data_IF_058064509509
#
_entry.id   IF_058064509509
#
_cell.length_a   1.000
_cell.length_b   1.000
_cell.length_c   1.000
_cell.angle_alpha   90.00
_cell.angle_beta   90.00
_cell.angle_gamma   90.00
#
_symmetry.space_group_name_H-M   'P 1'
#
loop_
_entity.id
_entity.type
_entity.pdbx_description
1 polymer ?
#
# COMPACT_ATOMS: atom_id res chain seq x y z
N UNK A 1 33.81 39.36 -46.73
CA UNK A 1 34.05 40.21 -46.70
C UNK A 1 32.77 41.03 -47.18
N UNK A 2 32.75 41.78 -45.98
CA UNK A 2 32.91 42.33 -44.83
C UNK A 2 31.38 42.64 -44.47
N UNK A 3 31.30 42.67 -43.29
CA UNK A 3 30.88 43.48 -41.94
C UNK A 3 29.90 45.00 -42.05
N UNK A 4 29.53 44.84 -41.03
CA UNK A 4 30.06 45.47 -39.60
C UNK A 4 28.44 45.63 -38.46
N UNK A 5 28.56 44.43 -37.27
CA UNK A 5 27.81 45.30 -36.28
C UNK A 5 27.97 46.49 -35.67
N UNK A 6 26.82 47.23 -34.54
CA UNK A 6 27.12 48.18 -33.92
C UNK A 6 25.85 48.90 -34.05
N UNK A 7 25.35 49.14 -32.79
CA UNK A 7 25.49 49.19 -31.47
C UNK A 7 24.03 49.40 -30.28
N UNK A 8 24.59 48.63 -28.90
CA UNK A 8 23.70 49.60 -27.48
C UNK A 8 22.49 50.86 -27.56
N UNK A 9 22.07 50.23 -26.76
CA UNK A 9 21.60 51.50 -25.73
C UNK A 9 20.86 51.00 -24.59
N UNK A 10 21.78 51.03 -23.56
CA UNK A 10 21.64 50.81 -22.13
C UNK A 10 21.03 51.62 -21.09
N UNK A 11 20.07 51.66 -20.24
CA UNK A 11 19.32 52.84 -19.45
C UNK A 11 18.70 52.52 -17.88
N UNK A 12 19.61 52.15 -16.69
CA UNK A 12 19.01 52.13 -15.52
C UNK A 12 18.73 53.64 -15.37
N UNK A 13 18.14 53.34 -14.29
CA UNK A 13 17.39 54.24 -12.79
C UNK A 13 17.59 55.56 -12.91
N UNK A 14 16.63 56.23 -12.67
CA UNK A 14 17.03 57.59 -11.55
C UNK A 14 15.98 57.55 -10.88
N UNK A 15 16.64 57.88 -9.16
CA UNK A 15 15.73 58.21 -8.27
C UNK A 15 15.20 59.60 -8.14
N UNK A 16 14.08 59.46 -7.56
CA UNK A 16 13.25 61.38 -7.59
C UNK A 16 13.38 61.25 -5.53
N UNK A 17 13.69 62.64 -5.32
CA UNK A 17 13.65 63.21 -4.12
C UNK A 17 12.99 64.65 -4.28
N UNK A 18 12.45 65.10 -3.81
CA UNK A 18 12.24 66.51 -3.03
C UNK A 18 11.89 66.28 -1.47
N UNK A 19 12.05 66.71 -0.17
CA UNK A 19 12.53 68.18 0.17
C UNK A 19 11.31 68.76 0.80
N UNK A 20 11.37 68.82 2.36
CA UNK A 20 11.49 69.93 2.79
C UNK A 20 9.93 70.72 3.18
N UNK A 21 9.57 70.87 4.51
CA UNK A 21 10.18 71.48 5.47
C UNK A 21 9.14 71.22 6.68
N UNK A 22 9.62 71.49 7.64
CA UNK A 22 8.85 72.41 9.41
C UNK A 22 8.59 71.40 10.42
N UNK A 23 9.75 70.86 11.31
CA UNK A 23 10.10 71.57 12.46
C UNK A 23 9.45 71.79 13.54
N UNK A 24 9.81 70.49 14.43
CA UNK A 24 9.59 71.07 15.74
C UNK A 24 10.69 70.38 16.57
N UNK A 25 11.43 70.88 17.06
CA UNK A 25 12.92 69.96 17.95
C UNK A 25 12.19 69.70 19.37
N UNK A 26 12.27 68.39 19.97
CA UNK A 26 12.50 68.53 21.55
C UNK A 26 13.46 67.27 21.77
N UNK A 27 14.61 67.65 21.79
CA UNK A 27 15.82 66.88 22.73
C UNK A 27 16.15 65.61 22.69
N UNK A 28 17.32 65.88 22.44
CA UNK A 28 18.32 64.50 21.89
C UNK A 28 18.97 63.19 23.60
N UNK A 29 18.54 62.32 23.22
CA UNK A 29 19.27 61.27 23.85
C UNK A 29 19.66 60.43 22.61
N UNK A 30 20.59 60.45 22.88
CA UNK A 30 21.93 59.30 21.85
C UNK A 30 21.89 58.12 22.61
N UNK A 31 20.68 57.33 22.14
CA UNK A 31 20.29 55.95 22.68
C UNK A 31 21.64 54.74 21.90
N UNK A 32 22.26 54.05 22.34
CA UNK A 32 23.09 53.11 21.05
C UNK A 32 22.96 52.64 20.38
N UNK A 33 23.42 52.50 19.12
CA UNK A 33 22.79 51.91 17.82
C UNK A 33 22.13 50.54 18.10
N UNK A 34 22.31 49.60 19.06
CA UNK A 34 22.09 47.99 19.93
C UNK A 34 20.92 48.68 20.65
N UNK A 35 20.33 49.86 21.21
CA UNK A 35 18.81 50.17 21.70
C UNK A 35 17.85 50.40 20.18
N UNK A 36 18.36 51.19 19.55
CA UNK A 36 17.50 51.33 18.21
C UNK A 36 17.15 50.20 17.32
N UNK A 37 18.44 49.25 17.14
CA UNK A 37 17.83 48.35 16.47
C UNK A 37 17.06 47.28 17.35
N UNK A 38 17.09 47.33 18.88
CA UNK A 38 16.37 46.70 19.57
C UNK A 38 14.62 46.84 19.31
N UNK A 39 15.00 48.40 19.33
CA UNK A 39 13.00 49.07 19.51
C UNK A 39 12.86 48.89 17.73
N UNK A 40 13.45 48.38 16.83
CA UNK A 40 13.19 48.24 15.85
C UNK A 40 12.91 46.82 15.49
N UNK A 41 13.30 45.79 16.08
CA UNK A 41 13.06 44.44 15.97
C UNK A 41 11.85 44.48 16.81
N UNK A 42 11.61 45.36 18.41
CA UNK A 42 10.54 45.13 18.55
C UNK A 42 8.78 45.52 17.87
N UNK A 43 9.68 46.92 17.30
CA UNK A 43 8.51 46.76 15.97
C UNK A 43 7.99 46.39 15.11
N UNK A 44 9.06 45.55 14.59
CA UNK A 44 8.94 44.59 13.29
C UNK A 44 7.62 43.31 13.97
N UNK A 45 8.15 43.25 14.99
CA UNK A 45 7.55 41.80 15.93
C UNK A 45 6.10 42.07 15.91
N UNK A 46 6.02 43.03 16.76
CA UNK A 46 4.59 43.98 16.91
C UNK A 46 3.78 44.38 15.10
N UNK A 47 4.36 43.88 14.66
CA UNK A 47 3.85 44.39 13.51
C UNK A 47 3.55 43.22 12.27
N UNK A 48 4.21 42.05 12.84
CA UNK A 48 4.05 40.83 12.42
C UNK A 48 2.96 40.09 13.10
N UNK A 49 2.98 40.37 14.56
CA UNK A 49 1.71 39.02 15.80
C UNK A 49 0.62 40.26 15.11
N UNK A 50 0.48 41.76 14.93
CA UNK A 50 -1.19 42.09 14.02
C UNK A 50 -1.23 41.48 12.98
N UNK A 51 -0.44 41.40 12.01
CA UNK A 51 -0.64 40.87 10.79
C UNK A 51 -0.99 39.16 11.19
N UNK A 52 -1.08 38.57 11.86
CA UNK A 52 -0.81 37.07 12.16
C UNK A 52 -2.30 37.50 12.78
N UNK A 53 -2.63 38.38 14.05
CA UNK A 53 -3.65 38.42 14.27
C UNK A 53 -5.22 38.97 13.64
N UNK A 54 -4.63 39.97 12.43
CA UNK A 54 -5.64 40.05 11.07
C UNK A 54 -5.29 39.11 10.10
N UNK A 55 -5.00 38.14 10.25
CA UNK A 55 -4.98 37.18 9.40
C UNK A 55 -5.72 36.10 10.09
N UNK A 56 -5.88 35.55 11.22
CA UNK A 56 -6.54 35.05 12.24
C UNK A 56 -7.88 35.28 12.27
N UNK A 57 -8.14 36.51 12.33
CA UNK A 57 -9.51 37.12 12.03
C UNK A 57 -9.90 36.87 11.00
N UNK A 58 -9.70 36.77 9.70
CA UNK A 58 -9.67 36.89 8.40
C UNK A 58 -10.07 35.63 8.30
N UNK A 59 -9.89 35.00 8.71
CA UNK A 59 -9.29 33.18 8.79
C UNK A 59 -10.89 32.69 9.72
N UNK A 60 -11.29 33.51 10.37
CA UNK A 60 -12.84 32.56 11.43
C UNK A 60 -13.58 33.36 11.09
N UNK A 61 -13.94 34.64 9.84
CA UNK A 61 -14.98 35.34 9.52
C UNK A 61 -15.17 34.05 7.94
N UNK A 62 -13.77 33.52 7.18
CA UNK A 62 -14.51 32.51 6.17
C UNK A 62 -14.98 31.00 6.94
N UNK A 63 -14.29 30.75 7.85
CA UNK A 63 -14.80 29.44 7.95
C UNK A 63 -16.05 29.20 8.98
N UNK A 64 -17.09 30.42 9.30
CA UNK A 64 -18.25 30.50 9.81
C UNK A 64 -19.59 30.52 8.56
N UNK A 65 -19.46 29.98 7.73
CA UNK A 65 -20.67 29.86 6.52
C UNK A 65 -21.42 28.90 6.09
N UNK A 66 -22.05 27.84 7.04
CA UNK A 66 -23.57 27.39 6.42
C UNK A 66 -23.84 26.51 7.33
N UNK A 67 -24.78 26.30 8.32
CA UNK A 67 -25.85 26.24 8.57
C UNK A 67 -26.95 26.68 9.66
N UNK A 68 -27.80 26.71 8.91
CA UNK A 68 -29.22 27.46 9.76
C UNK A 68 -30.37 26.76 10.35
N UNK A 69 -30.81 26.85 11.15
CA UNK A 69 -31.90 26.62 12.06
C UNK A 69 -31.87 25.35 13.47
N UNK A 70 -31.90 25.67 14.45
CA UNK A 70 -32.96 26.11 15.24
C UNK A 70 -32.96 26.30 16.78
N UNK A 71 -33.25 27.67 17.12
CA UNK A 71 -33.48 28.38 18.49
C UNK A 71 -33.43 27.53 19.57
N UNK A 72 -32.02 28.44 20.34
CA UNK A 72 -32.47 28.60 21.83
C UNK A 72 -31.86 29.93 22.50
N UNK A 73 -32.73 30.70 22.71
CA UNK A 73 -32.71 31.76 23.37
C UNK A 73 -31.84 32.12 24.60
N UNK A 74 -30.70 33.13 25.41
CA UNK A 74 -31.30 34.44 25.53
C UNK A 74 -29.89 35.33 26.67
N UNK A 75 -29.93 36.08 25.32
CA UNK A 75 -29.22 37.19 26.15
C UNK A 75 -28.07 37.68 27.05
N UNK A 76 -27.01 38.08 27.16
CA UNK A 76 -26.68 39.20 27.61
C UNK A 76 -25.96 40.37 26.96
N UNK A 77 -26.12 41.43 26.70
CA UNK A 77 -24.75 42.71 25.97
C UNK A 77 -24.54 43.06 27.42
N UNK A 78 -23.22 43.97 27.38
CA UNK A 78 -22.81 45.04 27.22
C UNK A 78 -21.17 45.44 27.63
N UNK A 79 -20.68 46.18 26.97
CA UNK A 79 -19.22 46.78 27.17
C UNK A 79 -18.27 46.43 27.59
N UNK A 80 -17.32 46.42 26.93
CA UNK A 80 -16.20 47.17 27.25
C UNK A 80 -15.81 47.89 28.06
N UNK A 81 -15.27 47.79 29.01
CA UNK A 81 -14.39 48.36 29.90
C UNK A 81 -12.94 47.90 30.04
N UNK A 82 -11.90 48.99 29.44
CA UNK A 82 -10.26 48.72 30.11
C UNK A 82 -10.37 49.37 31.39
N UNK A 83 -9.77 48.48 32.33
CA UNK A 83 -9.70 48.87 33.45
C UNK A 83 -8.24 48.79 34.11
N UNK A 84 -7.95 49.95 33.42
CA UNK A 84 -6.41 50.22 34.11
C UNK A 84 -6.97 51.34 35.11
N UNK A 85 -6.37 51.34 36.21
CA UNK A 85 -6.57 51.92 37.76
C UNK A 85 -7.68 51.72 38.87
N UNK A 86 -7.42 50.91 39.51
CA UNK A 86 -7.55 51.97 41.06
C UNK A 86 -6.84 50.31 41.73
N UNK A 87 -5.85 50.62 42.24
CA UNK A 87 -5.21 50.05 43.63
C UNK A 87 -6.07 50.54 44.79
N UNK A 88 -7.06 50.71 45.49
CA UNK A 88 -7.76 51.21 46.25
C UNK A 88 -9.33 50.51 46.43
N UNK A 89 -8.91 49.06 46.75
CA UNK A 89 -10.14 48.35 47.35
C UNK A 89 -10.39 49.11 48.94
N UNK A 90 -11.81 48.68 49.43
CA UNK A 90 -12.10 49.36 50.62
C UNK A 90 -11.28 48.97 51.65
N UNK A 91 -10.67 50.38 52.28
CA UNK A 91 -9.90 50.05 53.42
C UNK A 91 -10.28 49.62 54.83
N UNK A 92 -10.55 48.53 54.73
CA UNK A 92 -10.38 47.60 56.37
C UNK A 92 -9.88 48.23 57.34
N UNK A 93 -11.10 48.79 58.17
CA UNK A 93 -10.45 49.20 59.12
C UNK A 93 -9.62 48.30 59.99
N UNK A 94 -8.41 48.36 60.31
CA UNK A 94 -7.46 47.45 61.20
C UNK A 94 -8.31 46.81 62.82
N UNK A 95 -8.92 45.89 62.59
CA UNK A 95 -9.29 45.37 64.26
C UNK A 95 -8.28 44.63 64.94
N UNK A 96 -8.09 44.95 66.11
CA UNK A 96 -7.04 44.50 66.90
C UNK A 96 -7.05 42.88 67.09
N UNK A 97 -6.52 42.09 67.00
CA UNK A 97 -7.08 40.21 66.47
C UNK A 97 -5.61 40.18 67.87
N UNK A 98 -6.56 39.35 68.80
CA UNK A 98 -5.72 39.28 69.99
C UNK A 98 -4.71 38.38 69.48
N UNK A 99 -3.46 38.11 70.75
CA UNK A 99 -2.36 37.32 70.59
C UNK A 99 -2.19 35.86 69.97
N UNK A 100 -3.73 35.18 70.23
CA UNK A 100 -4.03 33.77 70.00
C UNK A 100 -4.56 33.61 68.67
N UNK A 101 -5.07 34.32 68.32
CA UNK A 101 -5.71 34.68 66.82
C UNK A 101 -4.80 34.97 65.98
N UNK A 102 -3.82 35.51 65.83
CA UNK A 102 -2.85 35.35 64.80
C UNK A 102 -2.03 34.60 64.57
N UNK A 103 -2.17 33.48 65.18
CA UNK A 103 -1.47 32.28 64.63
C UNK A 103 -2.00 31.10 63.30
N UNK A 104 -3.32 31.60 62.88
CA UNK A 104 -4.57 31.08 62.21
C UNK A 104 -4.02 31.73 60.39
N UNK A 105 -3.20 33.03 60.82
CA UNK A 105 -2.83 34.06 59.13
C UNK A 105 -1.39 33.42 58.67
N UNK A 106 -0.28 32.94 59.65
CA UNK A 106 0.60 31.95 58.95
C UNK A 106 0.41 30.99 58.61
N UNK A 107 -0.11 30.04 59.40
CA UNK A 107 -0.91 28.71 58.70
C UNK A 107 -1.62 28.87 57.39
N UNK A 108 -2.45 29.69 57.28
CA UNK A 108 -3.11 30.40 55.83
C UNK A 108 -2.30 30.53 54.97
N UNK A 109 -1.32 31.48 55.23
CA UNK A 109 -0.34 32.43 54.06
C UNK A 109 0.71 30.78 53.90
N UNK A 110 1.10 29.92 54.93
CA UNK A 110 1.62 28.70 54.40
C UNK A 110 1.02 28.01 53.67
N UNK A 111 -0.54 27.30 53.99
CA UNK A 111 -1.10 26.99 52.72
C UNK A 111 -1.39 27.12 51.86
N UNK A 112 -1.30 28.82 51.55
CA UNK A 112 -1.33 29.45 50.34
C UNK A 112 -0.09 29.17 49.48
N UNK A 113 1.02 29.28 50.16
CA UNK A 113 2.50 28.90 49.72
C UNK A 113 2.60 27.47 49.05
N UNK A 114 2.01 26.88 49.87
CA UNK A 114 2.24 25.47 49.15
C UNK A 114 0.69 24.77 48.23
N UNK A 115 0.10 25.91 47.97
CA UNK A 115 -1.03 25.44 46.87
C UNK A 115 -0.41 26.18 46.04
N UNK A 116 0.69 27.47 45.88
CA UNK A 116 1.02 28.27 44.90
C UNK A 116 2.21 27.14 43.82
N UNK A 117 2.39 26.44 45.19
CA UNK A 117 3.73 25.63 44.75
C UNK A 117 3.59 24.05 43.95
N UNK A 118 1.92 23.99 44.60
CA UNK A 118 1.44 22.42 43.94
C UNK A 118 1.04 23.16 42.69
N UNK A 119 0.68 24.30 42.46
CA UNK A 119 0.20 25.00 41.04
C UNK A 119 1.37 24.85 39.98
N UNK A 120 1.88 25.92 40.65
CA UNK A 120 3.72 26.11 40.08
C UNK A 120 3.96 23.81 39.30
N UNK A 121 4.15 23.73 40.49
CA UNK A 121 4.31 21.57 39.96
C UNK A 121 3.56 21.63 38.70
N UNK A 122 2.47 21.23 39.08
CA UNK A 122 1.18 21.53 38.09
C UNK A 122 1.30 22.07 36.44
N UNK A 123 1.91 23.06 36.57
CA UNK A 123 2.71 23.84 35.42
C UNK A 123 3.31 23.43 34.66
N UNK A 124 4.29 22.99 35.45
CA UNK A 124 5.42 22.38 35.19
C UNK A 124 5.41 21.05 34.47
N UNK A 125 4.82 20.07 34.99
CA UNK A 125 4.22 19.04 34.88
C UNK A 125 3.25 18.99 33.45
N UNK A 126 2.68 19.64 33.07
CA UNK A 126 1.93 20.26 32.17
C UNK A 126 2.55 20.82 30.38
N UNK A 127 3.40 21.60 30.90
CA UNK A 127 4.52 22.32 30.60
C UNK A 127 5.27 20.72 29.90
N UNK A 128 5.86 19.89 30.58
CA UNK A 128 6.68 18.86 30.62
C UNK A 128 5.82 17.92 29.59
N UNK A 129 4.61 17.36 29.96
CA UNK A 129 3.54 16.66 28.84
C UNK A 129 3.85 17.02 27.60
N UNK A 130 3.80 18.79 27.32
CA UNK A 130 3.17 19.34 26.26
C UNK A 130 4.60 19.61 25.66
N UNK A 131 5.93 19.55 25.77
CA UNK A 131 7.27 19.74 25.48
C UNK A 131 7.44 17.94 24.83
N UNK A 132 7.05 16.94 26.11
CA UNK A 132 6.85 15.83 25.02
C UNK A 132 6.64 15.13 23.92
N UNK A 133 5.62 15.45 23.91
CA UNK A 133 4.35 15.67 23.18
C UNK A 133 4.53 16.44 21.40
N UNK A 134 5.33 17.16 21.96
CA UNK A 134 6.27 17.77 20.85
C UNK A 134 7.85 17.29 20.22
N UNK A 135 8.37 16.75 20.77
CA UNK A 135 9.30 16.15 20.81
C UNK A 135 9.16 14.57 20.08
N UNK A 136 8.16 14.34 20.63
CA UNK A 136 7.63 12.78 19.65
C UNK A 136 7.13 12.99 18.50
N UNK A 137 6.72 14.13 18.34
CA UNK A 137 6.26 14.68 16.83
C UNK A 137 7.21 14.98 16.04
N UNK A 138 8.46 15.74 16.60
CA UNK A 138 9.11 15.62 15.80
C UNK A 138 10.25 14.74 15.51
N UNK A 139 10.40 14.05 16.55
CA UNK A 139 11.52 12.83 16.35
C UNK A 139 10.45 11.60 15.02
N UNK A 140 9.13 12.03 15.03
CA UNK A 140 8.32 11.17 13.78
C UNK A 140 8.48 11.82 12.60
N UNK A 141 8.54 13.70 12.37
CA UNK A 141 9.08 13.99 11.59
C UNK A 141 10.19 14.17 10.86
N UNK A 142 11.19 14.23 12.19
CA UNK A 142 12.68 13.75 11.34
C UNK A 142 12.85 12.19 10.67
N UNK A 143 12.09 11.66 11.12
CA UNK A 143 11.98 9.65 11.17
C UNK A 143 11.36 9.71 9.81
N UNK A 144 10.17 10.57 9.32
CA UNK A 144 9.31 10.69 7.64
C UNK A 144 10.17 11.13 7.21
N UNK A 145 10.80 12.32 7.11
CA UNK A 145 12.13 12.97 6.59
C UNK A 145 12.80 12.09 6.07
N UNK A 146 13.90 11.35 7.28
CA UNK A 146 14.90 10.68 6.97
C UNK A 146 14.56 9.35 5.79
N UNK A 147 12.69 9.01 6.43
CA UNK A 147 12.65 7.71 5.71
C UNK A 147 12.07 7.86 4.25
N UNK A 148 11.62 8.81 3.75
CA UNK A 148 11.30 9.84 2.39
C UNK A 148 12.47 9.75 1.62
N UNK A 149 13.68 10.43 2.33
CA UNK A 149 15.05 10.36 1.68
C UNK A 149 15.58 8.97 1.61
N UNK A 150 15.48 8.40 2.35
CA UNK A 150 16.04 6.71 2.42
C UNK A 150 14.83 5.80 0.80
N UNK A 151 13.62 6.11 0.77
CA UNK A 151 12.70 5.91 -0.54
C UNK A 151 13.04 6.23 -1.78
N UNK A 152 13.73 7.24 -2.14
CA UNK A 152 14.38 7.52 -3.03
C UNK A 152 15.81 6.32 -3.03
N UNK A 153 15.12 5.32 -3.51
CA UNK A 153 15.88 4.18 -4.28
C UNK A 153 16.60 4.57 -5.72
N UNK A 154 17.71 5.40 -4.88
CA UNK A 154 18.86 5.72 -6.02
C UNK A 154 20.15 5.11 -5.21
N UNK A 155 20.79 3.75 -5.19
CA UNK A 155 22.12 3.67 -4.67
C UNK A 155 23.13 5.10 -5.06
N UNK A 156 23.07 5.37 -3.60
CA UNK A 156 23.83 6.46 -3.40
C UNK A 156 25.54 5.74 -3.25
N UNK A 157 26.22 6.68 -4.49
CA UNK A 157 27.44 6.01 -4.17
C UNK A 157 28.69 6.40 -3.03
N UNK A 158 27.83 6.37 -1.72
CA UNK A 158 28.62 6.40 -0.71
C UNK A 158 27.60 5.36 0.05
N UNK A 159 27.38 4.13 -0.64
CA UNK A 159 26.43 2.78 0.25
C UNK A 159 27.88 1.70 -0.36
N UNK A 160 28.90 2.11 -0.85
CA UNK A 160 29.93 1.46 -0.99
C UNK A 160 30.83 1.13 -0.02
N UNK A 161 30.34 0.87 0.43
CA UNK A 161 31.14 0.40 2.14
C UNK A 161 32.65 -0.55 1.24
N UNK A 162 33.59 0.45 0.99
CA UNK A 162 35.03 0.73 1.06
C UNK A 162 35.90 -0.18 1.83
N UNK A 163 35.41 -1.11 2.76
CA UNK A 163 36.24 -1.37 4.08
C UNK A 163 36.18 -2.86 3.34
N UNK A 164 37.91 -3.29 2.93
CA UNK A 164 38.03 -4.69 2.80
C UNK A 164 38.31 -5.56 3.49
N UNK A 165 37.49 -5.73 4.44
CA UNK A 165 37.14 -6.32 5.78
C UNK A 165 35.92 -7.75 5.21
N UNK A 166 35.54 -8.01 4.26
CA UNK A 166 34.84 -8.79 3.94
C UNK A 166 35.30 -9.47 3.12
N UNK A 167 35.85 -10.10 2.61
CA UNK A 167 36.65 -10.93 1.42
C UNK A 167 36.34 -12.13 1.46
N UNK A 168 36.41 -12.46 2.97
CA UNK A 168 35.67 -14.05 3.38
C UNK A 168 34.46 -14.08 3.05
N UNK A 169 33.42 -13.16 3.00
CA UNK A 169 31.71 -13.74 2.58
C UNK A 169 31.84 -13.82 1.32
N UNK A 170 32.63 -12.65 0.57
CA UNK A 170 32.73 -12.90 -0.55
C UNK A 170 33.35 -14.37 -1.30
N UNK A 171 34.08 -14.69 -0.97
CA UNK A 171 34.85 -15.88 -0.90
C UNK A 171 34.10 -17.00 -0.65
N UNK A 172 33.28 -16.75 0.28
CA UNK A 172 32.34 -18.14 0.65
C UNK A 172 31.36 -17.97 -0.21
N UNK A 173 30.90 -16.65 -0.60
CA UNK A 173 29.50 -16.39 -1.79
C UNK A 173 30.03 -16.89 -3.22
N UNK A 174 31.48 -16.99 -3.57
CA UNK A 174 31.83 -17.43 -4.54
C UNK A 174 32.25 -18.79 -4.83
N UNK A 175 32.35 -19.29 -3.41
CA UNK A 175 32.09 -20.97 -2.85
C UNK A 175 31.18 -21.51 -3.24
N UNK A 176 30.13 -20.95 -2.67
CA UNK A 176 28.43 -21.12 -2.55
C UNK A 176 27.54 -21.37 -4.18
N UNK A 177 28.13 -20.14 -4.98
CA UNK A 177 27.70 -20.14 -6.43
C UNK A 177 28.28 -21.05 -7.25
N UNK A 178 30.30 -21.33 -6.44
CA UNK A 178 30.68 -22.73 -7.38
C UNK A 178 29.91 -23.79 -7.05
N UNK A 179 29.70 -24.64 -5.54
CA UNK A 179 29.00 -25.23 -5.33
C UNK A 179 27.44 -25.65 -5.40
N UNK A 180 26.88 -24.81 -5.96
CA UNK A 180 25.53 -24.56 -6.50
C UNK A 180 25.86 -24.79 -8.16
N UNK A 181 26.69 -24.34 -8.95
CA UNK A 181 26.90 -24.70 -9.99
C UNK A 181 27.65 -26.72 -10.26
N UNK A 182 28.05 -27.23 -9.22
CA UNK A 182 28.44 -28.62 -9.39
C UNK A 182 27.18 -29.37 -8.88
N UNK A 183 26.28 -28.93 -8.00
CA UNK A 183 25.15 -29.40 -7.52
C UNK A 183 24.45 -29.83 -8.45
N UNK A 184 23.93 -28.08 -9.56
CA UNK A 184 23.02 -28.25 -10.54
C UNK A 184 23.35 -29.44 -11.58
N UNK A 185 24.79 -29.52 -11.86
CA UNK A 185 25.01 -30.55 -12.32
C UNK A 185 24.86 -31.75 -12.57
N UNK A 186 24.94 -32.19 -10.62
CA UNK A 186 24.92 -33.33 -10.36
C UNK A 186 23.46 -33.83 -10.45
N UNK A 187 22.67 -32.26 -9.65
CA UNK A 187 21.39 -33.02 -9.59
C UNK A 187 20.42 -32.97 -11.02
N UNK A 188 21.05 -32.46 -12.06
CA UNK A 188 20.58 -32.92 -13.58
C UNK A 188 20.54 -34.09 -13.63
N UNK A 189 21.84 -35.23 -13.48
CA UNK A 189 21.93 -36.22 -13.99
C UNK A 189 21.00 -37.11 -13.15
N UNK A 190 21.08 -37.11 -11.95
CA UNK A 190 20.53 -37.31 -10.86
C UNK A 190 18.88 -38.07 -10.77
N UNK A 191 18.59 -36.61 -11.43
CA UNK A 191 16.89 -36.30 -11.76
C UNK A 191 17.03 -37.03 -12.82
N UNK A 192 17.77 -37.39 -14.50
CA UNK A 192 17.40 -38.42 -15.32
C UNK A 192 17.22 -39.47 -14.62
N UNK A 193 18.79 -40.06 -13.91
CA UNK A 193 18.54 -41.38 -13.49
C UNK A 193 17.54 -41.83 -12.48
N UNK A 194 16.48 -40.34 -11.33
CA UNK A 194 15.50 -41.02 -10.70
C UNK A 194 14.37 -41.20 -11.93
N UNK A 195 14.26 -40.28 -12.71
CA UNK A 195 13.20 -40.52 -14.05
C UNK A 195 13.38 -41.50 -14.84
N UNK A 196 14.76 -42.26 -14.71
CA UNK A 196 14.59 -43.51 -15.29
C UNK A 196 14.26 -44.80 -14.60
N UNK A 197 14.41 -44.82 -13.44
CA UNK A 197 13.97 -45.59 -12.01
C UNK A 197 12.65 -45.66 -12.30
N UNK A 198 12.27 -44.46 -12.00
CA UNK A 198 10.48 -43.93 -11.81
C UNK A 198 9.80 -44.86 -13.06
N UNK A 199 10.24 -44.79 -14.16
CA UNK A 199 9.49 -45.43 -16.08
C UNK A 199 10.01 -46.86 -15.56
N UNK A 200 11.18 -47.39 -14.86
CA UNK A 200 11.11 -48.71 -14.82
C UNK A 200 10.32 -49.74 -14.02
N UNK A 201 9.88 -48.53 -12.92
CA UNK A 201 9.20 -48.86 -11.26
C UNK A 201 7.67 -49.20 -12.29
N UNK A 202 7.62 -47.64 -13.26
CA UNK A 202 5.84 -48.07 -13.51
C UNK A 202 5.89 -49.04 -14.56
N UNK A 203 6.82 -49.15 -15.53
CA UNK A 203 6.67 -50.41 -16.45
C UNK A 203 6.57 -51.89 -15.87
N UNK A 204 7.36 -51.65 -14.63
CA UNK A 204 7.46 -53.44 -13.69
C UNK A 204 5.74 -53.85 -12.73
N UNK A 205 5.44 -52.31 -12.28
CA UNK A 205 4.15 -52.27 -11.56
C UNK A 205 2.80 -53.03 -13.06
N UNK A 206 2.05 -53.31 -11.99
CA UNK A 206 0.69 -53.78 -12.49
C UNK A 206 -0.16 -52.95 -12.91
N UNK A 207 -1.05 -52.83 -13.91
CA UNK A 207 -1.88 -51.63 -13.91
C UNK A 207 -2.78 -51.32 -13.10
N UNK A 208 -3.21 -52.54 -12.04
CA UNK A 208 -4.24 -52.10 -10.87
C UNK A 208 -3.26 -51.58 -9.77
N UNK A 209 -1.71 -52.15 -9.75
CA UNK A 209 -0.94 -51.25 -8.54
C UNK A 209 -0.58 -50.05 -9.34
N UNK A 210 -0.79 -49.49 -10.47
CA UNK A 210 -0.46 -48.31 -11.14
C UNK A 210 -1.83 -47.55 -10.71
N UNK A 211 -3.13 -48.05 -10.94
CA UNK A 211 -4.29 -47.34 -10.70
C UNK A 211 -4.35 -47.02 -9.55
N UNK A 212 -4.10 -47.69 -8.22
CA UNK A 212 -3.58 -47.11 -6.60
C UNK A 212 -2.85 -46.41 -6.83
N UNK A 213 -1.79 -45.76 -7.19
CA UNK A 213 -1.10 -45.17 -7.27
C UNK A 213 -1.03 -44.17 -7.43
N UNK A 214 -1.78 -44.02 -8.78
CA UNK A 214 -2.52 -42.86 -9.40
C UNK A 214 -3.58 -42.46 -8.60
N UNK A 215 -4.47 -42.88 -7.77
CA UNK A 215 -5.42 -42.83 -6.47
C UNK A 215 -4.73 -41.77 -5.49
N UNK A 216 -3.85 -42.55 -4.81
CA UNK A 216 -3.33 -42.15 -3.64
C UNK A 216 -2.47 -40.92 -3.98
N UNK A 217 -1.91 -40.97 -5.19
CA UNK A 217 -0.69 -39.83 -5.92
C UNK A 217 -1.28 -38.77 -7.35
N UNK A 218 -2.41 -38.52 -6.58
CA UNK A 218 -2.71 -37.53 -8.26
C UNK A 218 -2.12 -36.70 -9.14
N UNK A 219 -2.04 -37.13 -9.85
CA UNK A 219 -1.02 -35.80 -10.77
C UNK A 219 -1.62 -34.32 -10.50
N UNK A 220 -0.73 -33.81 -10.00
CA UNK A 220 -0.76 -31.77 -9.62
C UNK A 220 -0.31 -31.33 -10.51
N UNK A 221 -1.64 -31.10 -11.28
CA UNK A 221 -1.58 -29.64 -12.41
C UNK A 221 -1.44 -28.55 -11.92
N UNK A 222 -0.01 -27.81 -11.91
CA UNK A 222 0.29 -26.36 -11.33
C UNK A 222 -0.78 -24.96 -11.83
N UNK A 223 -1.18 -25.17 -13.12
CA UNK A 223 -2.02 -24.26 -14.08
C UNK A 223 -3.02 -25.06 -14.42
N UNK A 224 -3.84 -25.19 -13.59
CA UNK A 224 -4.84 -25.99 -13.25
C UNK A 224 -5.91 -24.48 -13.01
N UNK A 225 -6.57 -23.93 -14.26
CA UNK A 225 -7.56 -23.16 -14.44
C UNK A 225 -9.01 -23.90 -13.91
N UNK A 226 -9.65 -22.87 -13.15
CA UNK A 226 -10.77 -22.75 -12.92
C UNK A 226 -11.79 -22.63 -14.21
N UNK A 227 -12.66 -23.45 -14.92
CA UNK A 227 -13.38 -23.48 -16.09
C UNK A 227 -14.61 -23.42 -15.53
N UNK A 228 -15.53 -22.28 -15.52
CA UNK A 228 -16.90 -22.14 -15.23
C UNK A 228 -17.80 -22.86 -16.47
N UNK A 229 -18.70 -22.79 -16.40
CA UNK A 229 -19.86 -23.20 -16.97
C UNK A 229 -20.13 -22.67 -18.80
N UNK A 230 -19.91 -23.70 -19.76
CA UNK A 230 -20.20 -22.28 -20.69
C UNK A 230 -21.67 -22.21 -21.07
N UNK A 231 -22.06 -21.43 -22.02
CA UNK A 231 -23.34 -20.92 -22.18
C UNK A 231 -23.47 -21.54 -23.26
N UNK A 232 -24.85 -21.82 -24.09
CA UNK A 232 -25.10 -22.57 -25.22
C UNK A 232 -24.21 -22.13 -26.38
N UNK A 233 -23.59 -22.65 -26.96
CA UNK A 233 -22.69 -22.26 -28.72
C UNK A 233 -22.01 -21.11 -28.18
N UNK A 234 -21.48 -20.66 -27.01
CA UNK A 234 -20.19 -19.99 -26.64
C UNK A 234 -18.72 -20.54 -27.23
N UNK A 235 -18.07 -19.82 -27.97
CA UNK A 235 -16.87 -20.02 -28.43
C UNK A 235 -15.91 -20.19 -27.46
N UNK A 236 -14.84 -20.94 -27.61
CA UNK A 236 -14.12 -22.43 -26.47
C UNK A 236 -13.26 -20.97 -27.04
N UNK A 237 -12.34 -20.72 -25.99
CA UNK A 237 -11.26 -19.92 -26.06
C UNK A 237 -9.62 -20.73 -25.39
N UNK A 238 -9.35 -20.91 -26.82
CA UNK A 238 -7.63 -22.17 -26.34
C UNK A 238 -6.54 -21.38 -25.67
N UNK A 239 -6.34 -21.00 -24.53
CA UNK A 239 -5.25 -19.91 -23.56
C UNK A 239 -3.65 -20.62 -24.58
N UNK A 240 -3.61 -21.21 -25.46
CA UNK A 240 -2.50 -22.06 -25.86
C UNK A 240 -1.53 -22.87 -24.71
N UNK A 241 -0.68 -23.66 -25.32
CA UNK A 241 0.26 -24.37 -24.71
C UNK A 241 1.68 -24.23 -24.00
N UNK A 242 2.65 -23.54 -25.30
CA UNK A 242 3.54 -23.34 -25.12
C UNK A 242 4.12 -22.51 -23.93
N UNK A 243 3.14 -21.49 -22.96
CA UNK A 243 3.49 -20.56 -21.81
C UNK A 243 2.77 -21.48 -20.68
N UNK A 244 2.66 -22.32 -20.46
CA UNK A 244 1.75 -23.57 -19.35
C UNK A 244 3.17 -24.21 -18.41
N UNK A 245 4.46 -23.90 -18.40
CA UNK A 245 5.47 -24.10 -17.79
C UNK A 245 5.73 -23.33 -16.53
N UNK A 246 5.38 -22.10 -17.04
CA UNK A 246 5.62 -20.87 -15.95
C UNK A 246 4.41 -21.22 -14.90
N UNK A 247 4.32 -20.87 -13.36
CA UNK A 247 3.37 -20.73 -13.09
C UNK A 247 2.61 -19.45 -12.39
N UNK A 248 2.94 -18.45 -13.39
CA UNK A 248 2.17 -17.34 -13.32
C UNK A 248 0.34 -17.28 -12.93
N UNK A 249 0.05 -16.20 -12.34
CA UNK A 249 -1.16 -16.53 -11.71
C UNK A 249 -2.29 -15.76 -12.80
N UNK A 250 -1.65 -15.24 -14.04
CA UNK A 250 -2.10 -14.81 -15.00
C UNK A 250 -3.27 -16.33 -15.68
N UNK A 251 -2.23 -17.06 -15.39
CA UNK A 251 -2.22 -18.75 -16.31
C UNK A 251 -3.72 -19.30 -15.38
N UNK A 252 -4.20 -19.14 -14.11
CA UNK A 252 -5.07 -19.47 -13.11
C UNK A 252 -6.02 -19.02 -13.19
N UNK A 253 -6.20 -17.63 -13.52
CA UNK A 253 -7.64 -17.01 -14.18
C UNK A 253 -8.64 -17.86 -14.94
N UNK A 254 -9.85 -17.47 -15.35
CA UNK A 254 -10.71 -18.32 -15.57
C UNK A 254 -11.00 -17.33 -17.35
N UNK A 255 -11.22 -18.78 -17.75
CA UNK A 255 -10.61 -17.94 -19.30
C UNK A 255 -11.94 -18.30 -20.47
N UNK A 256 -13.02 -18.84 -19.40
CA UNK A 256 -14.43 -19.64 -19.98
C UNK A 256 -15.70 -18.40 -19.73
N UNK A 257 -15.20 -17.04 -19.39
CA UNK A 257 -16.43 -16.00 -19.65
C UNK A 257 -16.75 -15.70 -20.82
N UNK A 258 -18.03 -15.41 -20.83
CA UNK A 258 -18.85 -15.33 -22.07
C UNK A 258 -18.23 -13.67 -22.81
N UNK A 259 -17.39 -13.91 -23.97
CA UNK A 259 -17.23 -12.72 -24.48
C UNK A 259 -17.85 -12.51 -25.74
N UNK A 260 -18.62 -10.57 -25.99
CA UNK A 260 -18.75 -10.19 -27.07
C UNK A 260 -20.20 -10.80 -27.59
N UNK A 261 -20.42 -11.35 -28.92
CA UNK A 261 -21.47 -11.90 -28.85
C UNK A 261 -22.43 -13.02 -28.19
N UNK A 262 -21.19 -14.12 -26.96
CA UNK A 262 -21.73 -15.06 -25.94
C UNK A 262 -22.45 -14.50 -25.05
N UNK A 263 -22.39 -13.55 -24.91
CA UNK A 263 -23.42 -12.58 -23.45
C UNK A 263 -25.07 -13.09 -23.56
N UNK A 264 -25.31 -12.65 -24.94
CA UNK A 264 -26.84 -13.09 -25.13
C UNK A 264 -26.72 -15.10 -25.22
N UNK A 265 -28.05 -15.45 -24.27
CA UNK A 265 -28.49 -16.62 -24.23
C UNK A 265 -28.99 -16.79 -25.52
N UNK A 266 -28.10 -18.09 -26.14
CA UNK A 266 -28.38 -18.21 -27.29
C UNK A 266 -29.47 -19.64 -27.47
N UNK A 267 -29.78 -20.23 -26.24
CA UNK A 267 -30.63 -20.94 -25.64
C UNK A 267 -32.28 -20.71 -26.47
N UNK A 268 -32.66 -19.44 -25.86
CA UNK A 268 -34.05 -18.78 -26.44
C UNK A 268 -34.34 -19.10 -27.54
N UNK A 269 -33.21 -18.74 -28.35
CA UNK A 269 -33.73 -18.80 -30.20
C UNK A 269 -34.62 -19.65 -30.74
N UNK A 270 -35.28 -19.80 -31.56
CA UNK A 270 -35.80 -20.95 -32.05
C UNK A 270 -35.12 -21.57 -32.72
N UNK A 271 -34.82 -23.26 -32.54
CA UNK A 271 -33.85 -24.20 -32.86
C UNK A 271 -33.44 -24.21 -34.31
N UNK A 272 -34.04 -23.83 -35.24
CA UNK A 272 -33.50 -23.04 -36.51
C UNK A 272 -32.54 -22.06 -36.56
N UNK A 273 -32.74 -21.40 -35.39
CA UNK A 273 -31.41 -20.33 -35.07
C UNK A 273 -30.29 -20.65 -34.27
N UNK A 274 -31.13 -21.93 -33.64
CA UNK A 274 -29.95 -22.42 -32.56
C UNK A 274 -28.21 -22.98 -33.04
N UNK A 275 -27.53 -22.70 -34.09
CA UNK A 275 -26.67 -23.17 -35.02
C UNK A 275 -26.05 -22.19 -35.28
N UNK A 276 -24.57 -22.56 -35.18
CA UNK A 276 -23.50 -21.45 -35.28
C UNK A 276 -23.48 -20.80 -36.70
N UNK A 277 -23.57 -19.48 -36.95
CA UNK A 277 -23.16 -18.86 -38.37
C UNK A 277 -24.66 -18.80 -38.94
N UNK A 278 -25.68 -18.99 -38.64
CA UNK A 278 -27.01 -18.86 -39.19
C UNK A 278 -27.02 -17.74 -39.83
N UNK A 279 -27.49 -17.62 -41.36
CA UNK A 279 -27.31 -17.09 -42.79
C UNK A 279 -26.35 -16.94 -43.31
N UNK A 280 -24.80 -17.87 -43.04
CA UNK A 280 -23.73 -17.74 -43.61
C UNK A 280 -24.00 -19.15 -44.56
N UNK A 281 -23.07 -18.80 -45.64
CA UNK A 281 -23.44 -19.43 -47.17
C UNK A 281 -22.02 -20.76 -46.53
N UNK A 282 -21.20 -20.66 -45.33
CA UNK A 282 -20.40 -22.05 -44.83
C UNK A 282 -20.61 -22.30 -43.72
N UNK A 283 -22.16 -22.28 -43.93
CA UNK A 283 -22.86 -23.44 -42.63
C UNK A 283 -22.77 -24.43 -42.60
N UNK A 284 -22.51 -25.53 -41.53
CA UNK A 284 -22.35 -26.60 -41.52
C UNK A 284 -23.39 -27.27 -41.47
N UNK A 285 -24.04 -28.63 -41.92
CA UNK A 285 -25.61 -29.10 -41.65
C UNK A 285 -25.50 -29.70 -39.99
N UNK A 286 -24.17 -29.87 -39.52
CA UNK A 286 -24.15 -30.31 -38.40
C UNK A 286 -24.11 -28.98 -37.09
N UNK A 287 -24.61 -29.19 -35.93
CA UNK A 287 -24.31 -28.04 -34.80
C UNK A 287 -23.66 -28.25 -33.61
N UNK A 288 -23.52 -29.02 -32.75
CA UNK A 288 -22.98 -29.49 -31.80
C UNK A 288 -22.60 -30.77 -31.69
N UNK A 289 -21.59 -31.13 -30.91
CA UNK A 289 -21.00 -32.94 -30.83
C UNK A 289 -22.14 -33.41 -29.69
N UNK A 290 -22.59 -32.91 -28.77
CA UNK A 290 -23.44 -33.23 -27.84
C UNK A 290 -24.94 -33.68 -28.53
N UNK A 291 -25.41 -33.41 -29.80
CA UNK A 291 -26.31 -33.55 -30.35
C UNK A 291 -26.12 -34.44 -31.51
N UNK A 292 -24.84 -34.93 -31.62
CA UNK A 292 -24.73 -35.73 -32.64
C UNK A 292 -24.34 -37.13 -31.74
N UNK A 293 -23.82 -36.89 -30.19
CA UNK A 293 -23.51 -37.88 -29.81
C UNK A 293 -24.09 -38.83 -29.10
N UNK A 294 -24.25 -39.95 -29.91
CA UNK A 294 -24.94 -41.16 -30.04
C UNK A 294 -24.79 -42.09 -28.33
N UNK A 295 -23.79 -41.58 -27.89
CA UNK A 295 -23.23 -42.53 -26.19
C UNK A 295 -24.44 -42.93 -25.68
N UNK A 296 -24.76 -44.00 -25.30
CA UNK A 296 -25.76 -44.27 -23.92
C UNK A 296 -24.93 -43.86 -22.65
N UNK A 297 -24.89 -43.01 -21.96
CA UNK A 297 -24.28 -42.78 -20.96
C UNK A 297 -24.83 -43.90 -19.41
N UNK A 298 -26.02 -44.25 -19.95
CA UNK A 298 -27.33 -45.12 -19.06
C UNK A 298 -26.78 -46.67 -19.46
N UNK A 299 -25.98 -47.25 -20.25
CA UNK A 299 -25.76 -48.67 -20.57
C UNK A 299 -25.00 -48.91 -19.28
N UNK A 300 -25.56 -50.21 -19.17
CA UNK A 300 -25.05 -50.88 -17.97
C UNK A 300 -23.45 -51.55 -17.98
N UNK A 301 -22.78 -51.43 -19.32
CA UNK A 301 -21.67 -51.78 -20.02
C UNK A 301 -20.77 -50.12 -19.25
N UNK A 302 -21.10 -49.07 -19.08
CA UNK A 302 -20.24 -48.22 -18.91
C UNK A 302 -20.20 -47.88 -17.46
N UNK A 303 -20.97 -48.50 -16.40
CA UNK A 303 -21.46 -48.39 -15.10
C UNK A 303 -19.84 -49.37 -14.53
N UNK A 304 -19.09 -48.75 -13.36
CA UNK A 304 -18.19 -48.92 -13.05
C UNK A 304 -18.82 -49.88 -11.75
N UNK A 305 -19.71 -51.04 -11.84
CA UNK A 305 -20.36 -51.95 -11.05
C UNK A 305 -19.40 -53.18 -10.70
N UNK A 306 -19.08 -53.95 -9.42
CA UNK A 306 -18.09 -54.78 -9.16
C UNK A 306 -18.12 -55.68 -10.48
N UNK A 307 -19.33 -56.28 -10.92
CA UNK A 307 -20.11 -57.38 -11.60
C UNK A 307 -19.35 -57.07 -12.77
N UNK A 308 -19.37 -55.85 -13.33
CA UNK A 308 -18.34 -55.22 -14.58
C UNK A 308 -16.92 -55.03 -14.62
N UNK A 309 -16.31 -54.90 -13.71
CA UNK A 309 -14.84 -54.93 -13.43
C UNK A 309 -14.45 -56.69 -13.12
N UNK A 310 -15.49 -57.25 -12.74
CA UNK A 310 -15.05 -58.89 -12.72
C UNK A 310 -15.12 -59.59 -14.19
N UNK A 311 -16.39 -58.79 -15.01
CA UNK A 311 -16.81 -59.59 -16.49
C UNK A 311 -15.00 -58.90 -17.00
N UNK A 312 -14.80 -57.61 -16.77
CA UNK A 312 -13.86 -57.24 -18.07
C UNK A 312 -12.46 -57.38 -17.33
N UNK A 313 -12.40 -57.84 -16.06
CA UNK A 313 -10.56 -58.67 -16.32
C UNK A 313 -10.86 -60.01 -16.38
N UNK A 314 -12.03 -60.83 -16.43
CA UNK A 314 -11.86 -61.99 -16.78
C UNK A 314 -12.27 -62.71 -18.10
N UNK A 315 -13.25 -61.94 -18.54
CA UNK A 315 -14.36 -62.25 -19.69
C UNK A 315 -13.67 -61.42 -21.13
N UNK A 316 -13.18 -60.24 -21.07
CA UNK A 316 -12.89 -58.87 -21.99
C UNK A 316 -11.64 -59.77 -22.21
N UNK A 317 -11.55 -59.80 -24.03
CA UNK A 317 -9.96 -60.32 -24.61
C UNK A 317 -9.15 -58.97 -24.30
N UNK A 318 -8.14 -59.14 -23.79
CA UNK A 318 -7.25 -58.05 -23.84
C UNK A 318 -6.63 -57.08 -22.64
N UNK A 319 -7.55 -57.76 -21.97
CA UNK A 319 -7.50 -56.78 -20.47
C UNK A 319 -6.98 -57.74 -19.16
N UNK A 320 -6.65 -59.05 -19.39
CA UNK A 320 -5.47 -59.83 -19.03
C UNK A 320 -4.24 -59.34 -18.48
N UNK A 321 -3.81 -58.95 -17.49
CA UNK A 321 -2.31 -58.43 -17.29
C UNK A 321 -1.38 -58.68 -17.46
N UNK A 322 -0.76 -60.54 -18.55
CA UNK A 322 0.10 -60.86 -19.05
C UNK A 322 0.79 -60.38 -20.13
N UNK A 323 1.36 -59.28 -20.24
CA UNK A 323 2.24 -58.98 -21.28
C UNK A 323 3.57 -59.64 -21.74
N UNK A 324 3.37 -60.58 -22.68
CA UNK A 324 4.38 -60.83 -23.67
C UNK A 324 5.03 -59.81 -24.08
N UNK A 325 6.51 -58.87 -23.49
CA UNK A 325 7.16 -58.09 -24.01
C UNK A 325 8.02 -58.61 -25.60
N UNK A 326 7.78 -58.08 -26.59
CA UNK A 326 8.48 -58.38 -27.58
C UNK A 326 9.76 -57.79 -27.31
N UNK A 327 10.16 -58.67 -27.51
CA UNK A 327 12.07 -59.10 -27.04
C UNK A 327 12.71 -58.18 -28.81
N UNK A 328 13.82 -57.18 -28.15
CA UNK A 328 13.89 -56.48 -29.61
C UNK A 328 14.65 -57.39 -30.37
N UNK A 329 14.95 -58.47 -30.43
CA UNK A 329 15.63 -59.68 -31.09
C UNK A 329 14.21 -60.01 -32.02
N UNK A 330 14.66 -59.78 -33.40
CA UNK A 330 13.84 -61.06 -34.18
C UNK A 330 14.19 -62.17 -33.82
N UNK A 331 13.05 -63.15 -33.10
CA UNK A 331 13.14 -64.45 -33.05
C UNK A 331 13.84 -64.92 -34.89
N UNK A 332 14.55 -65.57 -34.56
CA UNK A 332 15.90 -66.34 -35.85
C UNK A 332 14.81 -67.77 -35.76
N UNK A 333 13.90 -67.25 -37.37
CA UNK A 333 13.45 -68.48 -37.62
C UNK A 333 14.30 -70.11 -38.01
#
# INVERSE_FOLDING_TARGET
>A
MEAEEESEEEAEHRRIRPGGESSEEEEEEELSDEEIERRRMLLRQRALNRKEEEEVEVLDKEDEGKSADESAEESSEYEEYTDSEEETGPRLKPVFVRKRDRVTVIEKEKEAQKQKQAEQEAKKMAEERRRYTLKMVEEEIRKETTKVKTNDNEPALDDVNTDDENDEVEYEAWKLRELKRLKRDRDEREAIEKERMEVERMRNMTEDERRQELRMNPKVLTNKATKGKYKFMQKYYHRGVFYLDQDEEIFKRDFSAATLEDHFDKAILPKVMQVKNFGRSGRTKYTHLVDQDTTQFDSPWVSETAQNLKFHNNQAAGMKQVFDRPTLKKRSK
#
